data_IF_647028142105
#
_entry.id   IF_647028142105
#
_cell.length_a   1.000
_cell.length_b   1.000
_cell.length_c   1.000
_cell.angle_alpha   90.00
_cell.angle_beta   90.00
_cell.angle_gamma   90.00
#
_symmetry.space_group_name_H-M   'P 1'
#
loop_
_entity.id
_entity.type
_entity.pdbx_description
1 polymer ?
#
# COMPACT_ATOMS: atom_id res chain seq x y z
N UNK A 1 11.75 -28.24 -5.59
CA UNK A 1 11.37 -27.56 -4.32
C UNK A 1 10.88 -26.15 -4.50
N UNK A 2 10.12 -26.00 -4.06
CA UNK A 2 9.09 -24.37 -4.21
C UNK A 2 10.28 -22.98 -3.65
N UNK A 3 10.24 -22.38 -4.52
CA UNK A 3 10.93 -21.40 -4.02
C UNK A 3 9.98 -20.60 -4.51
N UNK A 4 10.63 -19.10 -3.46
CA UNK A 4 9.52 -17.73 -2.92
C UNK A 4 10.46 -16.85 -3.11
N UNK A 5 9.80 -15.55 -3.75
CA UNK A 5 10.28 -13.98 -4.20
C UNK A 5 9.22 -13.76 -3.41
N UNK A 6 10.39 -12.83 -2.53
CA UNK A 6 9.40 -11.57 -1.90
C UNK A 6 9.56 -10.01 -2.70
N UNK A 7 8.94 -9.05 -2.27
CA UNK A 7 8.82 -7.45 -2.74
C UNK A 7 8.13 -6.65 -1.67
N UNK A 8 8.98 -5.65 -1.46
CA UNK A 8 8.76 -4.81 -0.37
C UNK A 8 8.40 -3.23 -1.06
N UNK A 9 7.57 -3.24 -0.51
CA UNK A 9 7.05 -1.16 -0.98
C UNK A 9 6.43 -0.56 -0.29
N UNK A 10 6.32 0.67 -0.07
CA UNK A 10 5.35 1.46 0.35
C UNK A 10 4.32 1.80 -0.38
N UNK A 11 3.17 1.93 0.45
CA UNK A 11 1.68 2.37 -0.74
C UNK A 11 1.56 3.56 0.23
N UNK A 12 0.73 4.68 -0.27
CA UNK A 12 0.35 5.76 0.06
C UNK A 12 -1.65 5.70 -0.34
N UNK A 13 -2.41 5.57 1.02
CA UNK A 13 -3.60 5.93 0.71
C UNK A 13 -3.27 7.80 0.24
N UNK A 14 -4.03 7.66 -0.91
CA UNK A 14 -3.94 9.13 -1.13
C UNK A 14 -4.99 9.60 -2.51
N UNK A 15 -6.49 9.90 -2.46
CA UNK A 15 -7.29 9.82 -3.71
C UNK A 15 -6.97 10.76 -4.47
N UNK A 16 -5.98 11.80 -4.47
CA UNK A 16 -5.80 12.78 -5.09
C UNK A 16 -4.97 12.38 -6.41
N UNK A 17 -3.87 10.53 -5.97
CA UNK A 17 -2.91 9.86 -6.98
C UNK A 17 -3.63 10.24 -8.33
N UNK A 18 -3.09 10.55 -9.47
CA UNK A 18 -4.00 10.41 -10.64
C UNK A 18 -4.24 9.05 -11.25
N UNK A 19 -3.74 8.08 -11.05
CA UNK A 19 -3.78 6.61 -11.66
C UNK A 19 -5.14 6.31 -10.43
N UNK A 20 -5.45 6.86 -9.01
CA UNK A 20 -6.37 6.33 -8.51
C UNK A 20 -7.30 6.88 -8.43
N UNK A 21 -7.17 8.20 -9.16
CA UNK A 21 -8.98 9.22 -9.39
C UNK A 21 -9.26 8.73 -10.61
N UNK A 22 -9.11 8.13 -11.28
CA UNK A 22 -9.44 7.91 -12.54
C UNK A 22 -9.68 6.18 -12.42
N UNK A 23 -9.02 5.69 -11.57
CA UNK A 23 -9.49 3.53 -11.48
C UNK A 23 -10.86 3.13 -11.03
N UNK A 24 -11.31 2.55 -12.45
CA UNK A 24 -12.36 1.85 -11.72
C UNK A 24 -12.72 0.69 -10.92
N UNK A 25 -11.21 0.39 -10.45
CA UNK A 25 -11.47 -0.53 -9.36
C UNK A 25 -11.69 0.36 -7.90
N UNK A 26 -11.80 1.33 -7.81
CA UNK A 26 -12.21 2.08 -6.78
C UNK A 26 -13.68 1.87 -6.64
N UNK A 27 -14.67 1.55 -5.46
CA UNK A 27 -16.37 1.79 -5.28
C UNK A 27 -17.09 2.82 -5.79
N UNK A 28 -17.84 3.06 -6.75
CA UNK A 28 -18.64 4.41 -6.11
C UNK A 28 -19.13 5.31 -4.83
N UNK A 29 -18.59 6.08 -4.44
CA UNK A 29 -18.85 6.99 -3.48
C UNK A 29 -18.05 8.27 -3.43
N UNK A 30 -18.20 9.02 -2.02
CA UNK A 30 -17.53 9.94 -1.77
C UNK A 30 -16.42 9.46 -1.19
N UNK A 31 -15.14 9.57 -0.95
CA UNK A 31 -14.35 8.61 -0.07
C UNK A 31 -13.41 10.23 -0.05
N UNK A 32 -12.91 10.03 1.07
CA UNK A 32 -11.81 11.36 1.62
C UNK A 32 -10.69 11.09 1.14
N UNK A 33 -9.67 12.53 1.07
CA UNK A 33 -8.61 12.52 0.58
C UNK A 33 -7.48 11.30 1.06
N UNK A 34 -7.67 10.65 2.07
CA UNK A 34 -6.91 9.58 2.35
C UNK A 34 -7.13 8.21 3.11
N UNK A 35 -8.35 7.91 2.20
CA UNK A 35 -9.35 6.76 2.23
C UNK A 35 -8.21 5.43 1.97
N UNK A 36 -8.70 4.42 2.41
CA UNK A 36 -7.62 3.36 2.03
C UNK A 36 -8.41 2.76 0.44
N UNK A 37 -9.35 3.46 0.33
CA UNK A 37 -9.86 2.35 -1.00
C UNK A 37 -8.59 3.13 -2.47
N UNK A 38 -7.64 3.96 -1.74
CA UNK A 38 -6.91 4.35 -2.57
C UNK A 38 -5.83 3.54 -2.79
N UNK A 39 -5.62 2.25 -2.08
CA UNK A 39 -4.48 1.35 -2.16
C UNK A 39 -4.97 0.18 -3.25
N UNK A 40 -6.29 0.32 -3.42
CA UNK A 40 -6.73 -0.92 -4.51
C UNK A 40 -6.36 -1.13 -5.78
N UNK A 41 -5.83 0.09 -6.07
CA UNK A 41 -5.65 -0.16 -7.97
C UNK A 41 -4.32 -0.69 -7.50
N UNK A 42 -3.02 -0.20 -7.08
CA UNK A 42 -1.96 -0.63 -6.85
C UNK A 42 -1.74 -2.22 -6.43
N UNK A 43 -2.88 -2.51 -5.38
CA UNK A 43 -2.63 -4.00 -4.98
C UNK A 43 -3.49 -4.87 -5.50
N UNK A 44 -4.70 -4.51 -6.68
CA UNK A 44 -5.00 -5.09 -7.81
C UNK A 44 -4.02 -5.24 -9.08
N UNK A 45 -2.89 -4.77 -9.35
CA UNK A 45 -2.09 -4.29 -10.40
C UNK A 45 -0.71 -5.39 -9.57
N UNK A 46 -0.43 -5.69 -8.17
CA UNK A 46 0.30 -6.70 -7.68
C UNK A 46 -0.01 -7.88 -7.96
N UNK A 47 -1.51 -7.71 -7.53
CA UNK A 47 -2.20 -9.53 -7.47
C UNK A 47 -2.37 -9.91 -9.24
N UNK A 48 -2.51 -8.79 -10.46
CA UNK A 48 -2.56 -9.71 -11.48
C UNK A 48 -0.92 -9.81 -11.83
N UNK A 49 0.13 -9.70 -11.04
CA UNK A 49 1.05 -9.83 -11.46
C UNK A 49 2.06 -11.11 -11.19
N UNK A 50 1.02 -11.57 -9.74
CA UNK A 50 1.10 -13.03 -8.96
C UNK A 50 1.73 -12.48 -7.82
N UNK A 51 1.79 -11.52 -7.29
CA UNK A 51 2.21 -11.17 -6.11
C UNK A 51 1.10 -11.41 -5.13
N UNK A 52 0.99 -12.01 -3.82
CA UNK A 52 0.37 -12.34 -2.81
C UNK A 52 0.96 -11.16 -1.53
N UNK A 53 0.02 -10.23 -1.18
CA UNK A 53 0.08 -9.40 0.20
C UNK A 53 0.14 -10.34 1.28
N UNK A 54 1.41 -10.06 2.08
CA UNK A 54 1.53 -10.81 3.64
C UNK A 54 1.11 -10.11 4.78
N UNK A 55 1.98 -9.29 4.57
CA UNK A 55 2.28 -7.42 5.52
C UNK A 55 1.93 -6.89 5.28
N UNK A 56 0.89 -6.12 6.07
CA UNK A 56 0.88 -4.28 5.47
C UNK A 56 0.98 -4.00 7.48
N UNK A 57 1.86 -2.91 7.38
CA UNK A 57 1.64 -2.29 8.35
C UNK A 57 1.82 -0.41 8.64
N UNK A 58 0.38 0.40 9.24
CA UNK A 58 1.12 1.70 8.90
C UNK A 58 2.55 2.07 9.53
N UNK A 59 3.16 3.02 8.36
CA UNK A 59 4.27 3.57 9.11
C UNK A 59 4.25 5.22 8.82
N UNK A 60 5.05 5.83 8.76
CA UNK A 60 5.86 7.29 8.26
C UNK A 60 7.24 6.62 7.80
N UNK A 61 7.30 6.98 6.73
CA UNK A 61 8.82 6.65 5.89
C UNK A 61 9.50 8.40 6.09
N UNK A 62 10.54 8.25 6.61
CA UNK A 62 11.85 9.22 6.69
C UNK A 62 12.51 9.74 5.05
N UNK A 63 13.10 10.48 4.69
CA UNK A 63 13.70 10.67 3.72
C UNK A 63 14.97 9.18 2.98
N UNK A 64 15.29 8.78 4.23
CA UNK A 64 16.28 7.94 4.06
C UNK A 64 15.57 6.09 3.54
N UNK A 65 14.15 6.28 3.74
CA UNK A 65 13.38 5.18 4.11
C UNK A 65 13.26 4.24 5.42
N UNK A 66 14.12 4.85 6.06
CA UNK A 66 13.71 4.77 7.50
C UNK A 66 12.22 5.08 8.27
N UNK A 67 11.61 3.68 8.63
CA UNK A 67 10.38 3.96 9.18
C UNK A 67 10.27 4.54 10.31
N UNK A 68 8.89 5.46 10.88
CA UNK A 68 8.18 5.11 12.70
C UNK A 68 7.28 4.70 12.24
N UNK A 69 6.62 4.21 13.54
CA UNK A 69 5.85 3.39 13.42
C UNK A 69 4.76 4.59 13.89
N UNK A 70 3.68 5.11 13.48
CA UNK A 70 2.68 6.03 13.98
C UNK A 70 2.39 5.89 15.75
N UNK A 71 2.73 6.57 16.26
CA UNK A 71 2.43 6.77 17.90
C UNK A 71 0.98 7.65 18.12
N UNK A 72 0.11 7.60 18.68
CA UNK A 72 -1.16 8.33 19.20
C UNK A 72 -0.58 9.55 19.86
N UNK A 73 1.29 9.42 20.11
CA UNK A 73 1.58 10.74 20.56
C UNK A 73 2.00 11.95 19.80
N UNK A 74 2.49 11.22 18.44
CA UNK A 74 2.71 11.44 17.30
C UNK A 74 1.00 11.86 16.69
N UNK A 75 1.48 13.63 16.32
CA UNK A 75 0.13 14.57 16.03
C UNK A 75 -0.06 14.48 14.72
N UNK A 76 0.68 13.13 13.76
CA UNK A 76 0.26 12.68 12.57
C UNK A 76 -0.30 11.55 12.16
N UNK A 77 -1.41 11.67 11.60
CA UNK A 77 -2.43 10.34 11.04
C UNK A 77 -1.21 9.70 9.95
N UNK A 78 -0.92 8.51 10.02
CA UNK A 78 -0.16 7.45 9.02
C UNK A 78 -1.41 7.42 7.59
N UNK A 79 -0.68 7.54 6.46
CA UNK A 79 -1.60 7.26 5.43
C UNK A 79 -0.45 6.56 4.15
N UNK A 80 0.58 6.19 5.10
CA UNK A 80 1.87 5.37 4.44
C UNK A 80 1.54 3.54 4.76
N UNK A 81 1.61 2.90 4.36
CA UNK A 81 1.75 1.52 4.60
C UNK A 81 3.21 0.99 4.25
N UNK A 82 4.02 0.26 4.94
CA UNK A 82 4.94 -1.18 4.42
C UNK A 82 4.10 -1.66 4.21
N UNK A 83 4.58 -2.76 2.79
CA UNK A 83 3.51 -4.06 2.42
C UNK A 83 4.74 -4.75 1.91
N UNK A 84 5.06 -6.03 2.39
CA UNK A 84 5.34 -6.77 1.98
C UNK A 84 4.29 -8.24 0.99
N UNK A 85 5.22 -8.60 -0.02
CA UNK A 85 4.64 -9.49 -0.94
C UNK A 85 5.66 -10.88 -1.28
N UNK A 86 4.75 -11.77 -1.25
CA UNK A 86 5.68 -13.07 -1.97
C UNK A 86 4.78 -13.59 -3.24
N UNK A 87 5.81 -14.52 -4.30
CA UNK A 87 4.82 -15.07 -4.96
C UNK A 87 6.02 -16.20 -4.88
N UNK A 88 5.14 -17.46 -5.78
CA UNK A 88 6.01 -18.66 -6.10
C UNK A 88 6.50 -18.48 -7.52
N UNK A 89 8.19 -18.97 -7.74
CA UNK A 89 8.75 -18.95 -8.80
C UNK A 89 9.10 -19.43 -9.44
N UNK A 90 8.93 -21.06 -8.75
CA UNK A 90 9.13 -22.58 -9.14
C UNK A 90 7.98 -23.57 -8.75
#
# INVERSE_FOLDING_TARGET
MDKWEYFTTFIEANMAKEDVRYSTDIPPGDHPRYSPYALIPELNQLGAKGWELIHMEPVSPGRNHDVVVPDASAMKWGRHYFCVFKRKTS
#
